data_IF_746706840719
#
_entry.id   IF_746706840719
#
_cell.length_a   1.000
_cell.length_b   1.000
_cell.length_c   1.000
_cell.angle_alpha   90.00
_cell.angle_beta   90.00
_cell.angle_gamma   90.00
#
_symmetry.space_group_name_H-M   'P 1'
#
loop_
_entity.id
_entity.type
_entity.pdbx_description
1 polymer ?
#
# COMPACT_ATOMS: atom_id res chain seq x y z
N UNK A 1 3.13 7.92 6.25
CA UNK A 1 2.47 7.00 6.04
C UNK A 1 2.02 6.99 4.65
N UNK A 2 1.20 8.13 4.28
CA UNK A 2 1.31 8.54 2.79
C UNK A 2 2.00 8.16 1.55
N UNK A 3 3.57 9.12 1.97
CA UNK A 3 4.24 8.76 1.48
C UNK A 3 5.49 7.49 1.08
N UNK A 4 5.22 6.90 2.61
CA UNK A 4 5.65 5.67 2.97
C UNK A 4 5.38 4.24 2.37
N UNK A 5 3.91 4.67 2.08
CA UNK A 5 3.12 3.57 1.50
C UNK A 5 3.53 3.92 -0.29
N UNK A 6 3.33 4.92 -0.64
CA UNK A 6 3.74 5.15 -2.34
C UNK A 6 5.23 4.27 -2.54
N UNK A 7 6.00 4.87 -1.29
CA UNK A 7 7.67 4.06 -1.95
C UNK A 7 7.01 3.06 -1.83
N UNK A 8 6.51 2.06 -0.67
CA UNK A 8 6.40 0.47 -0.85
C UNK A 8 5.76 -0.08 -2.20
N UNK A 9 4.61 0.19 -2.57
CA UNK A 9 4.05 0.43 -3.77
C UNK A 9 5.16 0.29 -4.99
N UNK A 10 5.81 1.45 -5.36
CA UNK A 10 7.23 1.86 -6.11
C UNK A 10 7.41 1.04 -6.04
N UNK A 11 8.43 0.00 -5.35
CA UNK A 11 9.90 -0.91 -4.77
C UNK A 11 8.89 -1.89 -5.04
N UNK A 12 7.76 -2.62 -4.79
CA UNK A 12 6.76 -3.38 -5.86
C UNK A 12 7.07 -3.62 -6.46
N UNK A 13 6.20 -2.57 -7.26
CA UNK A 13 5.73 -2.27 -8.68
C UNK A 13 7.70 -2.37 -9.14
N UNK A 14 8.78 -2.09 -9.27
CA UNK A 14 9.94 -2.45 -9.65
C UNK A 14 10.38 -4.03 -9.74
N UNK A 15 10.05 -4.33 -8.54
CA UNK A 15 10.41 -6.34 -8.27
C UNK A 15 10.01 -6.60 -9.21
N UNK A 16 8.19 -6.44 -9.31
CA UNK A 16 7.09 -7.00 -10.26
C UNK A 16 8.24 -6.90 -11.51
N UNK A 17 8.32 -5.55 -12.36
CA UNK A 17 8.64 -5.77 -13.55
C UNK A 17 10.39 -6.38 -14.07
N UNK A 18 10.75 -6.97 -12.83
CA UNK A 18 11.99 -7.80 -12.71
C UNK A 18 11.99 -9.44 -12.98
N UNK A 19 10.55 -10.03 -12.83
CA UNK A 19 10.41 -10.80 -12.97
C UNK A 19 10.33 -11.86 -11.68
N UNK A 20 10.75 -11.14 -10.73
CA UNK A 20 11.53 -12.01 -9.42
C UNK A 20 10.00 -13.01 -8.68
N UNK A 21 9.15 -12.84 -9.26
CA UNK A 21 7.61 -13.18 -8.51
C UNK A 21 7.50 -14.69 -8.99
N UNK A 22 7.97 -15.62 -8.39
CA UNK A 22 7.27 -17.09 -8.24
C UNK A 22 6.10 -17.18 -7.30
N UNK A 23 5.44 -18.25 -7.84
CA UNK A 23 4.28 -18.45 -7.18
C UNK A 23 4.07 -18.63 -5.30
N UNK A 24 5.15 -18.40 -4.52
CA UNK A 24 5.70 -18.74 -3.19
C UNK A 24 5.91 -17.45 -1.87
N UNK A 25 6.18 -16.37 -3.17
CA UNK A 25 6.98 -15.15 -2.81
C UNK A 25 5.85 -13.71 -2.78
N UNK A 26 4.44 -13.92 -2.63
CA UNK A 26 3.31 -13.34 -2.58
C UNK A 26 3.15 -11.94 -1.43
N UNK A 27 4.07 -13.21 -0.26
CA UNK A 27 3.94 -11.98 0.93
C UNK A 27 3.70 -10.75 0.97
N UNK A 28 5.24 -10.24 0.30
CA UNK A 28 5.32 -8.91 -0.04
C UNK A 28 4.65 -8.11 -0.45
N UNK A 29 4.14 -8.50 -1.45
CA UNK A 29 2.77 -8.03 -2.27
C UNK A 29 1.35 -7.78 -1.22
N UNK A 30 0.83 -8.61 -0.03
CA UNK A 30 -0.30 -8.69 0.35
C UNK A 30 0.41 -7.91 1.85
N UNK A 31 1.45 -7.60 2.32
CA UNK A 31 1.90 -6.95 3.37
C UNK A 31 2.24 -5.59 2.72
N UNK A 32 2.23 -5.28 1.87
CA UNK A 32 2.36 -3.61 1.25
C UNK A 32 0.50 -3.10 0.84
N UNK A 33 0.06 -4.25 0.26
CA UNK A 33 -1.46 -3.98 0.18
C UNK A 33 -2.52 -3.87 1.57
N UNK A 34 -2.04 -4.66 2.29
CA UNK A 34 -2.40 -4.29 3.80
C UNK A 34 -1.74 -2.92 4.42
N UNK A 35 -0.87 -2.54 4.41
CA UNK A 35 -0.12 -1.16 4.78
C UNK A 35 -0.89 -0.39 4.05
N UNK A 36 -1.19 -0.07 2.63
CA UNK A 36 -2.15 0.66 1.86
C UNK A 36 -3.94 1.00 2.27
N UNK A 37 -4.27 -0.13 2.41
CA UNK A 37 -5.61 -0.43 3.15
C UNK A 37 -5.59 0.23 3.88
N UNK A 38 -4.79 0.23 5.29
CA UNK A 38 -4.58 0.85 6.80
C UNK A 38 -4.25 2.32 6.22
N UNK A 39 -3.58 3.02 5.45
CA UNK A 39 -3.78 4.25 4.91
C UNK A 39 -4.95 5.20 4.25
N UNK A 40 -5.43 4.38 3.59
CA UNK A 40 -6.92 4.34 3.00
C UNK A 40 -7.83 4.74 4.06
N UNK A 41 -8.43 3.92 4.94
CA UNK A 41 -9.61 3.55 6.02
C UNK A 41 -8.89 4.84 6.89
N UNK A 42 -7.32 5.24 7.16
CA UNK A 42 -7.37 6.33 8.28
C UNK A 42 -7.51 7.57 6.90
N UNK A 43 -7.17 7.61 6.20
CA UNK A 43 -7.70 8.82 5.29
C UNK A 43 -9.40 9.12 5.24
N UNK A 44 -10.30 8.01 5.16
CA UNK A 44 -11.80 8.17 5.04
C UNK A 44 -12.48 8.94 5.78
N UNK A 45 -11.50 8.43 7.68
CA UNK A 45 -12.12 8.62 8.57
C UNK A 45 -12.12 10.08 8.57
N UNK A 46 -10.52 10.46 8.62
CA UNK A 46 -9.83 11.67 8.50
C UNK A 46 -10.97 12.60 7.80
N UNK A 47 -11.12 12.16 6.46
CA UNK A 47 -11.92 13.06 5.27
C UNK A 47 -13.55 13.79 6.39
N UNK A 48 -14.01 12.39 6.52
CA UNK A 48 -15.09 12.31 7.09
C UNK A 48 -15.18 13.36 8.38
N UNK A 49 -14.60 13.41 9.31
CA UNK A 49 -14.53 14.33 10.44
C UNK A 49 -14.25 15.21 10.50
N UNK A 50 -13.01 15.66 9.12
CA UNK A 50 -12.43 17.68 9.48
C UNK A 50 -12.87 18.27 8.50
N UNK A 51 -13.07 17.26 7.09
CA UNK A 51 -13.91 18.06 6.32
C UNK A 51 -15.84 18.06 6.20
N UNK A 52 -16.02 16.99 6.24
CA UNK A 52 -17.28 16.74 6.51
C UNK A 52 -18.05 17.05 7.25
N UNK A 53 -17.72 16.21 8.46
CA UNK A 53 -18.59 16.92 9.94
C UNK A 53 -18.09 18.28 10.14
#
# INVERSE_FOLDING_TARGET
>A
HVLVGSLMLMFLHWRLTKGDFTRHNHFYFEATAWYWHFVDVVWIGLFLFVYVL
#
